data_IF_847641206564
#
_entry.id   IF_847641206564
#
_cell.length_a   1.000
_cell.length_b   1.000
_cell.length_c   1.000
_cell.angle_alpha   90.00
_cell.angle_beta   90.00
_cell.angle_gamma   90.00
#
_symmetry.space_group_name_H-M   'P 1'
#
loop_
_entity.id
_entity.type
_entity.pdbx_description
1 polymer ?
#
# COMPACT_ATOMS: atom_id res chain seq x y z
N UNK A 1 -4.75 16.38 16.66
CA UNK A 1 -4.30 14.59 17.18
C UNK A 1 -4.28 13.81 16.34
N UNK A 2 -3.31 13.55 15.74
CA UNK A 2 -3.07 12.27 14.86
C UNK A 2 -3.29 11.06 15.71
N UNK A 3 -4.56 10.74 14.59
CA UNK A 3 -5.00 9.49 14.73
C UNK A 3 -4.05 8.14 14.85
N UNK A 4 -3.36 7.75 15.92
CA UNK A 4 -2.80 6.20 15.58
C UNK A 4 -4.08 5.39 15.10
N UNK A 5 -4.05 5.16 13.60
CA UNK A 5 -4.72 4.08 13.37
C UNK A 5 -3.83 2.65 14.11
N UNK A 6 -4.19 2.10 14.57
CA UNK A 6 -4.01 0.98 15.29
C UNK A 6 -3.31 0.18 14.81
N UNK A 7 -2.15 -0.84 14.86
CA UNK A 7 -1.85 -1.86 13.74
C UNK A 7 -2.81 -2.61 13.19
N UNK A 8 -3.77 -3.11 14.18
CA UNK A 8 -5.06 -3.91 13.63
C UNK A 8 -5.83 -3.60 12.75
N UNK A 9 -6.05 -2.24 12.52
CA UNK A 9 -6.87 -1.48 12.10
C UNK A 9 -6.06 -1.15 10.89
N UNK A 10 -5.04 -0.96 10.90
CA UNK A 10 -3.78 -1.02 9.52
C UNK A 10 -3.87 -2.45 8.41
N UNK A 11 -3.76 -3.64 9.22
CA UNK A 11 -4.12 -5.05 8.63
C UNK A 11 -5.38 -4.95 8.30
N UNK A 12 -6.21 -4.97 8.38
CA UNK A 12 -7.41 -4.88 8.29
C UNK A 12 -7.45 -3.72 6.92
N UNK A 13 -7.28 -3.08 6.99
CA UNK A 13 -7.24 -1.75 5.30
C UNK A 13 -6.21 -2.34 4.44
N UNK A 14 -5.12 -2.74 4.38
CA UNK A 14 -4.40 -3.72 4.03
C UNK A 14 -5.35 -4.52 3.24
N UNK A 15 -5.56 -5.53 4.25
CA UNK A 15 -6.36 -6.53 3.75
C UNK A 15 -7.72 -6.54 2.71
N UNK A 16 -8.18 -5.62 3.04
CA UNK A 16 -9.41 -5.43 2.21
C UNK A 16 -8.95 -4.44 0.86
N UNK A 17 -8.02 -3.53 1.12
CA UNK A 17 -7.39 -2.98 -0.39
C UNK A 17 -6.78 -3.77 -0.96
N UNK A 18 -5.74 -5.01 -0.51
CA UNK A 18 -5.59 -5.98 -1.35
C UNK A 18 -6.56 -6.77 -2.10
N UNK A 19 -7.57 -7.50 -1.23
CA UNK A 19 -8.85 -8.03 -2.05
C UNK A 19 -9.77 -7.32 -3.06
N UNK A 20 -9.56 -5.80 -2.76
CA UNK A 20 -10.34 -4.98 -3.64
C UNK A 20 -9.17 -5.03 -5.25
N UNK A 21 -7.95 -4.70 -5.26
CA UNK A 21 -7.08 -4.59 -6.36
C UNK A 21 -7.31 -5.93 -6.90
N UNK A 22 -7.12 -7.32 -6.30
CA UNK A 22 -7.76 -8.34 -6.91
C UNK A 22 -9.03 -8.93 -7.69
N UNK A 23 -9.82 -8.89 -7.19
CA UNK A 23 -11.24 -8.69 -6.99
C UNK A 23 -12.29 -7.42 -7.90
N UNK A 24 -12.02 -6.26 -8.10
CA UNK A 24 -12.72 -5.50 -8.24
C UNK A 24 -12.74 -4.11 -9.00
N UNK A 25 -12.87 -4.50 -10.46
CA UNK A 25 -12.29 -3.02 -11.10
C UNK A 25 -12.43 -1.79 -10.61
N UNK A 26 -12.44 -1.28 -9.15
CA UNK A 26 -12.27 0.04 -8.76
C UNK A 26 -10.66 -0.23 -7.68
N UNK A 27 -9.74 -0.38 -8.43
CA UNK A 27 -8.76 -0.53 -7.64
C UNK A 27 -8.34 0.65 -7.08
N UNK A 28 -8.44 1.56 -7.78
CA UNK A 28 -7.97 3.22 -7.60
C UNK A 28 -8.08 3.82 -6.06
N UNK A 29 -9.07 3.33 -5.40
CA UNK A 29 -9.71 3.90 -3.72
C UNK A 29 -8.67 2.87 -2.85
N UNK A 30 -8.32 1.89 -3.62
CA UNK A 30 -7.63 0.87 -3.04
C UNK A 30 -6.33 0.59 -2.50
N UNK A 31 -5.53 1.22 -4.12
CA UNK A 31 -4.47 1.90 -3.86
C UNK A 31 -4.31 3.25 -3.33
N UNK A 32 -4.86 4.07 -2.78
CA UNK A 32 -5.14 5.37 -1.69
C UNK A 32 -5.58 4.58 -0.40
N UNK A 33 -5.86 3.42 -0.08
CA UNK A 33 -6.30 2.89 1.30
C UNK A 33 -5.25 2.48 1.58
N UNK A 34 -4.38 1.59 0.28
CA UNK A 34 -2.54 1.15 0.81
C UNK A 34 -1.65 2.71 1.02
N UNK A 35 -1.99 3.50 0.32
CA UNK A 35 -0.88 4.45 0.42
C UNK A 35 -0.99 4.89 2.02
N UNK A 36 -2.60 5.41 2.77
CA UNK A 36 -2.66 5.78 4.04
C UNK A 36 -2.51 4.77 4.63
N UNK A 37 -2.36 3.54 4.76
CA UNK A 37 -1.69 2.64 5.56
C UNK A 37 -0.55 2.66 5.36
N UNK A 38 0.66 2.24 4.57
CA UNK A 38 1.74 3.23 4.31
C UNK A 38 2.42 3.78 5.04
N UNK A 39 1.99 5.36 4.40
CA UNK A 39 2.13 6.37 5.48
C UNK A 39 2.01 6.32 6.78
N UNK A 40 0.65 5.62 7.54
CA UNK A 40 0.95 5.47 8.67
C UNK A 40 2.19 4.15 9.55
N UNK A 41 2.82 4.12 8.65
CA UNK A 41 3.89 2.99 9.04
C UNK A 41 3.83 1.42 8.72
N UNK A 42 2.54 1.01 7.61
CA UNK A 42 2.28 -0.36 7.80
C UNK A 42 3.32 -0.75 6.59
N UNK A 43 4.30 -1.39 7.35
CA UNK A 43 5.66 -1.85 6.31
C UNK A 43 5.24 -2.63 4.87
N UNK A 44 4.26 -3.34 5.08
CA UNK A 44 3.39 -4.79 4.59
C UNK A 44 2.59 -4.03 3.54
N UNK A 45 1.72 -2.60 3.85
CA UNK A 45 1.68 -1.62 2.96
C UNK A 45 2.24 -1.37 1.88
N UNK A 46 3.30 -0.44 2.20
CA UNK A 46 4.34 -0.05 1.32
C UNK A 46 5.31 -0.89 0.23
N UNK A 47 5.12 -2.58 0.56
CA UNK A 47 5.86 -2.88 0.39
C UNK A 47 5.06 -3.65 -1.08
N UNK A 48 3.75 -4.06 -0.83
CA UNK A 48 2.82 -4.42 -1.62
C UNK A 48 2.77 -3.08 -2.57
N UNK A 49 2.61 -1.84 -2.26
CA UNK A 49 2.33 -0.62 -3.41
C UNK A 49 3.71 -0.76 -3.98
N UNK A 50 5.06 -1.35 -3.51
CA UNK A 50 5.77 -1.19 -4.36
C UNK A 50 5.63 -1.85 -5.60
N UNK A 51 5.45 -3.57 -4.93
CA UNK A 51 5.53 -4.38 -6.14
C UNK A 51 4.29 -3.58 -6.98
N UNK A 52 3.42 -3.20 -6.71
CA UNK A 52 1.93 -3.08 -7.58
C UNK A 52 2.84 -1.71 -8.63
N UNK A 53 4.04 -0.70 -7.95
CA UNK A 53 4.09 -0.10 -8.69
C UNK A 53 5.35 -0.96 -10.20
N UNK A 54 6.50 -1.47 -9.68
CA UNK A 54 6.92 -2.48 -10.18
C UNK A 54 6.84 -3.28 -10.92
N UNK A 55 5.28 -4.31 -10.80
CA UNK A 55 4.99 -4.61 -11.98
C UNK A 55 4.18 -4.52 -12.84
N UNK A 56 3.71 -3.23 -13.01
CA UNK A 56 2.70 -2.14 -13.61
C UNK A 56 0.84 -2.89 -13.23
N UNK A 57 0.96 -3.95 -12.35
CA UNK A 57 -0.40 -4.13 -12.02
C UNK A 57 -1.80 -3.52 -11.65
N UNK A 58 -2.18 -3.27 -12.62
CA UNK A 58 -3.37 -2.63 -12.47
C UNK A 58 -3.10 -0.68 -12.34
N UNK A 59 -1.75 -0.56 -11.76
CA UNK A 59 -1.24 0.97 -12.27
C UNK A 59 -0.68 1.27 -13.52
N UNK A 60 0.33 2.53 -13.44
CA UNK A 60 1.36 2.50 -14.74
C UNK A 60 2.40 1.86 -13.75
N UNK A 61 3.65 1.42 -14.50
CA UNK A 61 4.89 0.44 -13.99
C UNK A 61 5.64 1.62 -13.52
N UNK A 62 6.00 1.84 -12.59
CA UNK A 62 7.30 3.35 -12.14
C UNK A 62 8.15 2.61 -11.18
N UNK A 63 9.07 2.44 -11.86
CA UNK A 63 10.12 1.80 -10.84
C UNK A 63 10.92 3.11 -9.98
N UNK A 64 10.64 4.17 -9.74
CA UNK A 64 11.04 5.11 -9.35
C UNK A 64 10.08 5.34 -8.15
N UNK A 65 9.13 5.12 -7.59
CA UNK A 65 7.74 4.76 -6.97
C UNK A 65 7.51 3.68 -6.56
N UNK A 66 8.18 2.55 -7.12
CA UNK A 66 8.39 1.37 -6.93
C UNK A 66 9.47 1.12 -5.55
N UNK A 67 10.77 1.90 -5.89
CA UNK A 67 11.48 1.66 -4.80
C UNK A 67 11.58 3.08 -4.09
N UNK A 68 10.81 4.13 -4.06
CA UNK A 68 10.40 5.14 -3.03
C UNK A 68 9.42 3.97 -1.93
N UNK A 69 8.44 3.52 -2.27
CA UNK A 69 7.67 2.72 -1.68
C UNK A 69 8.39 1.45 -0.56
N UNK A 70 9.69 0.60 -1.25
CA UNK A 70 10.03 -0.38 -1.04
C UNK A 70 10.93 0.17 0.15
N UNK A 71 11.86 1.33 -0.42
CA UNK A 71 12.79 2.35 0.76
C UNK A 71 11.67 2.29 1.97
N UNK A 72 10.80 2.84 2.15
CA UNK A 72 9.84 2.86 2.86
C UNK A 72 9.47 1.92 3.86
N UNK A 73 9.22 0.53 3.31
CA UNK A 73 8.88 -0.35 3.84
C UNK A 73 9.77 -1.11 4.51
N UNK A 74 11.07 -0.86 4.35
CA UNK A 74 12.42 -1.39 4.77
C UNK A 74 12.69 -0.74 5.91
N UNK A 75 12.16 0.73 6.27
CA UNK A 75 12.61 1.59 7.05
C UNK A 75 11.68 1.22 8.53
N UNK A 76 11.00 0.78 7.88
CA UNK A 76 10.20 0.71 9.12
C UNK A 76 9.47 -0.63 9.51
N UNK A 77 10.77 -1.55 9.18
CA UNK A 77 10.46 -3.47 9.31
C UNK A 77 11.47 -3.06 10.78
#
# INVERSE_FOLDING_TARGET
MIQQLSQHDLEHLYADAVNTIQSQMNFADAVKQLEEAARAGHGKAALFLAELYYQGFRVERDSLKAQYWQNMATMQA
#
